data_IF_669279314260
#
_entry.id   IF_669279314260
#
_cell.length_a   1.000
_cell.length_b   1.000
_cell.length_c   1.000
_cell.angle_alpha   90.00
_cell.angle_beta   90.00
_cell.angle_gamma   90.00
#
_symmetry.space_group_name_H-M   'P 1'
#
loop_
_entity.id
_entity.type
_entity.pdbx_description
1 polymer ?
#
# COMPACT_ATOMS: atom_id res chain seq x y z
N UNK A 1 1.41 33.91 12.45
CA UNK A 1 1.70 32.88 11.02
C UNK A 1 3.35 33.49 10.24
N UNK A 2 4.20 34.37 10.77
CA UNK A 2 5.30 34.56 9.57
C UNK A 2 6.37 34.02 10.53
N UNK A 3 6.58 33.13 11.60
CA UNK A 3 7.60 32.49 11.83
C UNK A 3 7.74 31.20 11.30
N UNK A 4 6.71 30.35 10.54
CA UNK A 4 6.66 29.43 9.87
C UNK A 4 6.95 29.50 8.29
N UNK A 5 6.81 30.28 7.47
CA UNK A 5 7.43 30.99 6.29
C UNK A 5 8.68 31.47 6.61
N UNK A 6 9.36 31.89 7.29
CA UNK A 6 10.44 32.11 7.85
C UNK A 6 11.58 31.00 7.77
N UNK A 7 10.86 30.06 8.42
CA UNK A 7 11.63 28.95 8.71
C UNK A 7 12.30 28.04 7.60
N UNK A 8 10.75 27.85 6.75
CA UNK A 8 10.69 27.52 5.77
C UNK A 8 11.84 28.13 4.68
N UNK A 9 12.03 29.31 4.35
CA UNK A 9 12.66 30.03 3.88
C UNK A 9 14.46 29.90 3.98
N UNK A 10 14.50 30.10 5.14
CA UNK A 10 16.30 29.31 5.73
C UNK A 10 16.38 27.92 4.78
N UNK A 11 15.66 27.07 5.00
CA UNK A 11 15.81 25.87 4.28
C UNK A 11 15.63 25.62 3.51
N UNK A 12 15.36 26.79 2.45
CA UNK A 12 15.09 26.55 1.01
C UNK A 12 15.74 27.40 0.17
N UNK A 13 16.45 28.35 1.22
CA UNK A 13 17.79 30.07 0.71
C UNK A 13 16.62 30.56 -0.64
N UNK A 14 15.25 30.47 -0.50
CA UNK A 14 14.76 31.71 -0.91
C UNK A 14 13.51 32.72 -0.26
N UNK A 15 13.61 33.46 -1.32
CA UNK A 15 12.68 34.74 -0.86
C UNK A 15 10.95 34.29 -1.04
N UNK A 16 10.01 33.84 -0.03
CA UNK A 16 9.13 33.09 0.19
C UNK A 16 7.97 34.22 -0.50
N UNK A 17 7.90 35.30 -0.07
CA UNK A 17 7.13 36.49 -0.47
C UNK A 17 7.61 37.95 -1.30
N UNK A 18 7.07 38.00 -2.49
CA UNK A 18 7.46 39.50 -2.79
C UNK A 18 6.77 40.77 -2.58
N UNK A 19 6.76 41.73 -2.72
CA UNK A 19 6.23 43.05 -2.46
C UNK A 19 6.00 43.54 -4.26
N UNK A 20 4.35 43.65 -4.18
CA UNK A 20 4.22 44.33 -5.35
C UNK A 20 3.29 45.42 -5.17
N UNK A 21 3.60 46.63 -5.79
CA UNK A 21 2.66 47.55 -5.70
C UNK A 21 1.47 47.28 -5.46
N UNK A 22 0.56 46.40 -5.65
CA UNK A 22 -0.86 45.66 -5.31
C UNK A 22 -0.42 44.87 -3.87
N UNK A 23 0.33 44.71 -3.15
CA UNK A 23 0.54 43.83 -1.90
C UNK A 23 1.34 42.87 -1.75
N UNK A 24 1.26 41.91 -1.18
CA UNK A 24 1.99 40.66 -0.79
C UNK A 24 2.25 39.94 -1.57
N UNK A 25 2.83 39.20 -2.31
CA UNK A 25 2.61 38.11 -3.62
C UNK A 25 3.47 36.81 -3.09
N UNK A 26 3.15 35.53 -3.05
CA UNK A 26 3.84 34.36 -3.08
C UNK A 26 4.85 34.88 -4.32
N UNK A 27 6.44 34.13 -4.09
CA UNK A 27 7.41 34.27 -5.47
C UNK A 27 7.10 33.22 -6.16
N UNK A 28 7.41 33.19 -7.69
CA UNK A 28 7.27 32.42 -9.02
C UNK A 28 7.95 31.10 -7.93
N UNK A 29 9.26 30.61 -7.00
CA UNK A 29 9.21 29.95 -6.33
C UNK A 29 8.72 29.31 -5.67
N UNK A 30 8.23 29.62 -4.68
CA UNK A 30 7.36 29.22 -3.68
C UNK A 30 6.05 28.65 -4.45
N UNK A 31 5.44 29.23 -5.44
CA UNK A 31 3.92 28.13 -6.25
C UNK A 31 4.66 27.47 -6.93
N UNK A 32 6.16 26.92 -7.15
CA UNK A 32 6.57 25.54 -8.03
C UNK A 32 6.85 25.11 -6.82
N UNK A 33 7.53 25.77 -5.56
CA UNK A 33 7.27 24.40 -4.78
C UNK A 33 6.16 23.69 -3.78
N UNK A 34 4.91 24.41 -3.59
CA UNK A 34 4.03 24.74 -3.51
C UNK A 34 3.34 23.83 -4.52
N UNK A 35 3.32 23.64 -5.60
CA UNK A 35 2.79 22.38 -6.70
C UNK A 35 3.63 21.17 -6.54
N UNK A 36 5.10 21.26 -5.82
CA UNK A 36 5.54 19.91 -6.30
C UNK A 36 5.31 19.54 -4.75
N UNK A 37 4.90 19.92 -3.73
CA UNK A 37 4.94 19.60 -2.62
C UNK A 37 3.22 18.70 -2.29
N UNK A 38 2.33 19.91 -2.82
CA UNK A 38 1.21 19.07 -3.14
C UNK A 38 0.90 18.04 -3.78
N UNK A 39 1.83 17.72 -4.88
CA UNK A 39 2.08 16.63 -6.06
C UNK A 39 2.84 15.51 -4.89
N UNK A 40 3.67 15.70 -4.33
CA UNK A 40 3.94 14.62 -3.34
C UNK A 40 3.17 14.18 -2.39
N UNK A 41 2.83 14.95 -1.43
CA UNK A 41 1.51 14.63 -0.64
C UNK A 41 0.40 13.76 -1.10
N UNK A 42 -0.18 14.01 -2.51
CA UNK A 42 -1.17 13.11 -3.24
C UNK A 42 -0.24 12.07 -3.40
N UNK A 43 1.12 12.06 -4.33
CA UNK A 43 1.36 10.49 -4.37
C UNK A 43 1.93 9.50 -2.92
N UNK A 44 2.05 10.21 -2.31
CA UNK A 44 2.11 10.05 -0.45
C UNK A 44 0.72 9.15 -0.43
N UNK A 45 -0.41 9.99 -0.16
CA UNK A 45 -1.33 9.23 -0.04
C UNK A 45 -2.11 7.77 -0.90
N UNK A 46 -1.35 8.33 -2.14
CA UNK A 46 -2.41 7.03 -3.03
C UNK A 46 -1.23 6.20 -3.12
N UNK A 47 -0.12 6.38 -2.65
CA UNK A 47 0.79 4.81 -1.94
C UNK A 47 0.65 4.27 -0.73
N UNK A 48 0.28 5.43 0.25
CA UNK A 48 -0.07 4.80 1.73
C UNK A 48 -1.77 3.58 1.15
N UNK A 49 -2.60 4.98 0.56
CA UNK A 49 -3.36 3.30 0.35
C UNK A 49 -3.49 2.21 -1.03
N UNK A 50 -2.53 2.08 -1.31
CA UNK A 50 -1.92 1.18 -1.83
C UNK A 50 -1.82 0.10 -0.96
N UNK A 51 -0.49 0.49 -0.31
CA UNK A 51 -0.58 -0.75 0.85
C UNK A 51 -1.36 -1.04 1.84
N UNK A 52 -2.29 -0.33 2.37
CA UNK A 52 -3.80 -0.41 3.00
C UNK A 52 -4.10 -2.06 1.93
N UNK A 53 -4.74 -1.43 0.92
CA UNK A 53 -5.36 -2.59 0.25
C UNK A 53 -4.62 -3.75 0.08
N UNK A 54 -3.12 -3.96 -0.52
CA UNK A 54 -2.00 -4.75 -0.24
C UNK A 54 -2.44 -5.72 0.83
N UNK A 55 -2.18 -4.99 1.73
CA UNK A 55 -2.05 -5.56 3.33
C UNK A 55 -3.98 -6.42 3.49
N UNK A 56 -5.06 -5.39 3.06
CA UNK A 56 -6.53 -5.81 3.69
C UNK A 56 -6.58 -7.69 2.76
N UNK A 57 -5.56 -7.35 1.36
CA UNK A 57 -6.11 -8.77 0.18
C UNK A 57 -4.91 -9.51 1.11
N UNK A 58 -4.00 -9.22 1.96
CA UNK A 58 -2.88 -10.45 2.08
C UNK A 58 -3.47 -11.00 3.77
N UNK A 59 -4.30 -10.49 4.26
CA UNK A 59 -4.85 -10.99 5.14
C UNK A 59 -6.29 -11.63 4.99
N UNK A 60 -7.44 -11.04 4.17
CA UNK A 60 -8.47 -12.17 3.22
C UNK A 60 -7.53 -13.24 3.06
N UNK A 61 -6.40 -13.34 2.62
CA UNK A 61 -6.09 -14.29 1.96
C UNK A 61 -5.44 -15.47 3.22
N UNK A 62 -5.16 -14.73 3.95
CA UNK A 62 -4.58 -15.77 4.92
C UNK A 62 -5.29 -16.61 5.57
N UNK A 63 -6.07 -15.11 6.27
CA UNK A 63 -7.95 -15.93 6.71
C UNK A 63 -8.72 -17.14 6.26
N UNK A 64 -8.26 -17.05 4.56
CA UNK A 64 -8.71 -17.91 3.98
C UNK A 64 -8.06 -19.21 3.84
N UNK A 65 -6.82 -19.54 3.71
CA UNK A 65 -6.13 -20.48 4.19
C UNK A 65 -5.95 -21.35 5.49
N UNK A 66 -6.41 -20.32 6.47
CA UNK A 66 -6.55 -20.81 7.94
C UNK A 66 -7.65 -21.27 7.77
N UNK A 67 -9.26 -21.39 7.06
CA UNK A 67 -10.19 -21.69 7.28
C UNK A 67 -10.07 -22.95 6.31
N UNK A 68 -9.58 -23.20 4.99
CA UNK A 68 -8.89 -25.00 4.64
C UNK A 68 -8.28 -25.39 5.48
N UNK A 69 -7.74 -24.91 6.35
CA UNK A 69 -6.25 -25.82 6.97
C UNK A 69 -7.51 -26.35 8.13
N UNK A 70 -8.44 -25.34 8.75
CA UNK A 70 -9.18 -25.70 10.35
C UNK A 70 -10.03 -26.87 9.23
N UNK A 71 -10.76 -26.63 8.77
CA UNK A 71 -11.31 -27.38 7.85
C UNK A 71 -10.92 -29.12 7.33
N UNK A 72 -9.60 -29.36 6.72
CA UNK A 72 -8.83 -30.16 6.48
C UNK A 72 -8.98 -30.83 7.99
N UNK A 73 -8.28 -30.47 8.92
CA UNK A 73 -7.75 -31.06 9.85
C UNK A 73 -9.58 -31.56 10.57
N UNK A 74 -10.10 -30.95 10.92
CA UNK A 74 -12.21 -30.80 11.11
C UNK A 74 -12.09 -32.47 10.38
N UNK A 75 -12.23 -32.27 8.88
CA UNK A 75 -12.18 -33.70 8.40
C UNK A 75 -11.42 -34.56 8.70
N UNK A 76 -10.36 -34.98 9.02
CA UNK A 76 -9.96 -35.83 9.29
C UNK A 76 -9.55 -36.41 11.01
N UNK A 77 -10.25 -35.40 11.77
CA UNK A 77 -10.10 -35.46 13.29
C UNK A 77 -8.81 -35.99 13.91
N UNK A 78 -8.87 -37.10 13.99
CA UNK A 78 -7.34 -37.83 15.01
C UNK A 78 -6.74 -38.69 14.17
N UNK A 79 -7.41 -38.69 12.83
CA UNK A 79 -6.22 -39.76 12.27
C UNK A 79 -5.48 -38.87 11.32
N UNK A 80 -4.27 -38.85 11.62
CA UNK A 80 -2.72 -38.22 11.47
C UNK A 80 -2.68 -38.90 9.75
N UNK A 81 -3.17 -40.12 9.10
CA UNK A 81 -2.80 -40.15 7.78
C UNK A 81 -4.03 -39.75 7.19
N UNK A 82 -5.03 -39.93 7.50
CA UNK A 82 -6.00 -38.93 6.47
C UNK A 82 -5.34 -37.82 6.34
N UNK A 83 -5.18 -37.11 7.57
CA UNK A 83 -4.85 -35.94 7.37
C UNK A 83 -3.96 -35.02 6.29
N UNK A 84 -2.79 -36.43 6.42
CA UNK A 84 -1.63 -35.81 5.15
C UNK A 84 -1.90 -36.32 4.11
N UNK A 85 -2.98 -37.12 3.87
CA UNK A 85 -3.57 -37.30 2.38
C UNK A 85 -4.28 -36.42 1.81
N UNK A 86 -5.21 -35.69 2.84
CA UNK A 86 -6.31 -34.86 2.63
C UNK A 86 -5.23 -33.52 1.90
N UNK A 87 -3.86 -33.23 2.43
CA UNK A 87 -3.22 -31.60 2.72
C UNK A 87 -2.39 -32.27 1.17
N UNK A 88 -2.26 -33.52 0.93
CA UNK A 88 -1.50 -33.97 -0.57
C UNK A 88 -2.37 -33.69 -1.60
N UNK A 89 -3.92 -33.84 -1.85
CA UNK A 89 -4.93 -33.32 -2.34
C UNK A 89 -5.01 -32.27 -2.68
N UNK A 90 -4.94 -31.09 -1.36
CA UNK A 90 -4.69 -30.05 -1.38
C UNK A 90 -3.57 -28.85 -2.70
N UNK A 91 -2.51 -29.57 -2.14
CA UNK A 91 -1.67 -29.07 -2.55
C UNK A 91 -1.28 -29.29 -4.48
N UNK A 92 -1.95 -30.46 -4.50
CA UNK A 92 -2.06 -31.33 -5.95
C UNK A 92 -3.03 -30.16 -6.82
N UNK A 93 -4.01 -29.48 -5.88
CA UNK A 93 -5.30 -28.96 -6.99
C UNK A 93 -4.27 -27.63 -6.75
N UNK A 94 -4.21 -27.06 -5.77
CA UNK A 94 -3.44 -25.94 -5.79
C UNK A 94 -2.57 -25.79 -7.18
N UNK A 95 -1.52 -26.34 -7.33
CA UNK A 95 -0.74 -26.68 -8.18
C UNK A 95 -1.04 -26.59 -9.57
N UNK A 96 -2.42 -27.51 -9.76
CA UNK A 96 -3.13 -27.35 -10.90
C UNK A 96 -4.00 -26.02 -11.47
N UNK A 97 -4.95 -25.59 -10.31
CA UNK A 97 -5.31 -24.23 -10.54
C UNK A 97 -4.77 -23.05 -11.01
N UNK A 98 -3.12 -23.18 -10.47
CA UNK A 98 -2.05 -22.18 -10.65
C UNK A 98 -1.04 -22.06 -12.54
N UNK A 99 -1.36 -23.77 -12.40
CA UNK A 99 -0.97 -23.57 -13.84
C UNK A 99 -1.48 -23.16 -14.94
N UNK A 100 -3.44 -23.13 -14.63
CA UNK A 100 -4.66 -22.69 -15.12
C UNK A 100 -4.68 -21.11 -15.52
N UNK A 101 -4.25 -20.86 -14.41
CA UNK A 101 -4.43 -18.94 -14.12
C UNK A 101 -3.37 -18.48 -14.48
N UNK A 102 -2.27 -19.11 -14.57
CA UNK A 102 -0.74 -18.76 -15.48
C UNK A 102 -0.81 -19.31 -17.02
N UNK A 103 -2.57 -19.62 -17.17
CA UNK A 103 -2.36 -20.14 -18.78
C UNK A 103 -0.87 -20.68 -19.49
N UNK A 104 -0.40 -21.99 -18.45
CA UNK A 104 0.53 -22.60 -18.71
C UNK A 104 -0.21 -24.17 -18.67
N UNK A 105 -1.09 -24.21 -19.70
CA UNK A 105 -1.78 -25.49 -19.87
C UNK A 105 -1.22 -25.95 -21.56
#
# INVERSE_FOLDING_TARGET
>A
MTGELQRLSSQAEMLPIMRTHGGLLPSPELRQLQTTLRQEVADGVVKKARIHIATDVAMDAMDSVRDVDSYRRSLAGNDQTLNALLAEVEITHAQHVGRIQRGSV
#
